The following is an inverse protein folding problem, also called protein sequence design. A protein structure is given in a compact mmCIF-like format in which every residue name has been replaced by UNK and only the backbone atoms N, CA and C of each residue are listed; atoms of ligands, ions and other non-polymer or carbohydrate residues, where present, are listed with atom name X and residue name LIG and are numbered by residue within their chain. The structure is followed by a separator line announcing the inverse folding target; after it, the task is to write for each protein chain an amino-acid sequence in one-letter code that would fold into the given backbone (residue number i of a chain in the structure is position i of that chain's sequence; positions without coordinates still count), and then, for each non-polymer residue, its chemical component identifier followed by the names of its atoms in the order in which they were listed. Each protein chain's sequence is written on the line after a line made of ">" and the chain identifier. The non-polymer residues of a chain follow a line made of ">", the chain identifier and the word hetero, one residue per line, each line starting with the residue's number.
data_IF_988888812822
#
_entry.id   IF_988888812822
#
_cell.length_a   1.000
_cell.length_b   1.000
_cell.length_c   1.000
_cell.angle_alpha   90.00
_cell.angle_beta   90.00
_cell.angle_gamma   90.00
#
_symmetry.space_group_name_H-M   'P 1'
#
loop_
_entity.id
_entity.type
_entity.pdbx_description
1 polymer ?
#
# COMPACT_ATOMS: atom_id res chain seq x y z
N UNK A 1 39.44 6.27 -3.49
CA UNK A 1 38.29 5.75 -2.98
C UNK A 1 38.35 6.26 -1.37
N UNK A 2 37.60 7.27 -1.14
CA UNK A 2 36.83 7.53 -0.15
C UNK A 2 36.19 8.84 0.43
N UNK A 3 34.51 8.48 -0.36
CA UNK A 3 33.77 10.15 -0.19
C UNK A 3 33.33 9.98 0.99
N UNK A 4 33.98 11.28 1.65
CA UNK A 4 33.61 12.04 3.27
C UNK A 4 32.22 11.88 3.24
N UNK A 5 31.08 11.35 3.75
CA UNK A 5 29.85 11.87 3.76
C UNK A 5 30.07 13.00 5.03
N UNK A 6 30.39 14.23 4.43
CA UNK A 6 29.49 15.52 5.23
C UNK A 6 28.31 14.83 6.48
N UNK A 7 29.05 14.51 7.34
CA UNK A 7 27.82 14.40 8.67
C UNK A 7 27.09 15.42 9.01
N UNK A 8 26.25 16.01 8.21
CA UNK A 8 25.77 17.16 8.88
C UNK A 8 24.80 16.50 9.66
N UNK A 9 25.27 17.69 10.77
CA UNK A 9 24.95 18.04 12.51
C UNK A 9 23.40 18.09 12.47
N UNK A 10 22.71 17.21 13.20
CA UNK A 10 21.18 17.32 13.18
C UNK A 10 20.98 17.97 13.95
N UNK A 11 21.86 19.04 14.70
CA UNK A 11 20.98 20.31 15.73
C UNK A 11 21.44 21.35 14.98
N UNK A 12 22.27 21.64 13.95
CA UNK A 12 22.24 22.63 13.05
C UNK A 12 20.77 22.54 11.72
N UNK A 13 20.51 21.51 11.43
CA UNK A 13 19.19 21.39 10.55
C UNK A 13 17.75 21.36 11.23
N UNK A 14 17.59 21.11 12.86
CA UNK A 14 16.79 20.44 13.39
C UNK A 14 15.75 22.07 13.50
N UNK A 15 16.48 23.38 13.87
CA UNK A 15 15.85 24.70 13.60
C UNK A 15 14.71 25.23 12.42
N UNK A 16 15.54 25.21 11.72
CA UNK A 16 15.34 24.86 10.00
C UNK A 16 14.06 24.46 9.53
N UNK A 17 14.25 23.08 9.67
CA UNK A 17 13.32 22.03 9.76
C UNK A 17 12.13 22.38 10.80
N UNK A 18 12.06 21.99 11.82
CA UNK A 18 11.09 22.78 12.43
C UNK A 18 10.28 24.13 12.44
N UNK A 19 11.24 25.28 11.99
CA UNK A 19 10.54 26.19 11.64
C UNK A 19 9.51 26.28 10.44
N UNK A 20 10.13 25.00 8.81
CA UNK A 20 9.52 24.82 7.98
C UNK A 20 8.05 24.29 8.32
N UNK A 21 8.45 23.16 9.29
CA UNK A 21 7.12 22.75 9.91
C UNK A 21 6.37 23.16 10.43
N UNK A 22 6.31 24.43 11.14
CA UNK A 22 5.43 24.72 11.86
C UNK A 22 5.10 25.91 11.36
N UNK A 23 5.61 26.29 10.16
CA UNK A 23 5.22 27.51 8.80
C UNK A 23 4.12 27.26 8.43
N UNK A 24 4.27 25.89 8.10
CA UNK A 24 3.08 24.93 7.34
C UNK A 24 2.12 24.69 8.43
N UNK A 25 2.14 24.50 9.44
CA UNK A 25 0.83 23.96 10.54
C UNK A 25 0.16 25.33 10.27
N UNK A 26 1.05 26.43 10.67
CA UNK A 26 0.46 27.92 10.67
C UNK A 26 -0.05 28.91 9.25
N UNK A 27 0.25 27.95 8.55
CA UNK A 27 -0.33 28.62 6.84
C UNK A 27 -1.51 27.81 7.04
N UNK A 28 -2.19 27.11 7.63
CA UNK A 28 -3.80 26.84 7.59
C UNK A 28 -3.83 25.59 6.66
N UNK A 29 -2.86 25.82 5.50
CA UNK A 29 -2.66 25.06 4.23
C UNK A 29 -2.90 23.50 4.64
N UNK A 30 -4.06 22.64 3.81
CA UNK A 30 -4.53 21.60 4.45
C UNK A 30 -3.38 20.64 4.26
N UNK A 31 -3.67 20.09 5.94
CA UNK A 31 -2.14 19.11 5.98
C UNK A 31 -2.38 17.36 5.46
N UNK A 32 -3.48 17.45 4.75
CA UNK A 32 -3.53 16.16 3.61
C UNK A 32 -4.64 16.47 2.22
N UNK A 33 -3.58 16.33 1.28
CA UNK A 33 -4.35 16.75 -0.04
C UNK A 33 -5.93 15.80 0.60
N UNK A 34 -6.64 16.22 -0.01
CA UNK A 34 -8.29 15.36 -0.62
C UNK A 34 -8.31 14.73 -1.56
N UNK A 35 -7.30 13.82 -1.56
CA UNK A 35 -7.10 12.21 -2.24
C UNK A 35 -8.20 11.78 -1.52
N UNK A 36 -9.63 11.49 -1.20
CA UNK A 36 -10.68 10.74 -0.56
C UNK A 36 -9.91 9.56 -0.91
N UNK A 37 -9.38 8.88 0.63
CA UNK A 37 -9.55 7.45 0.06
C UNK A 37 -10.23 6.51 0.01
N UNK A 38 -9.64 5.46 -1.30
CA UNK A 38 -10.79 4.72 -2.01
C UNK A 38 -11.99 4.00 -0.63
N UNK A 39 -13.10 3.48 -1.31
CA UNK A 39 -14.32 2.82 -0.40
C UNK A 39 -13.38 1.43 0.74
N UNK A 40 -12.93 1.27 -0.08
CA UNK A 40 -11.66 -0.39 0.59
C UNK A 40 -10.93 0.11 1.65
N UNK A 41 -10.20 1.46 1.46
CA UNK A 41 -9.08 1.55 2.38
C UNK A 41 -9.29 3.09 3.44
N UNK A 42 -10.59 3.48 3.04
CA UNK A 42 -11.31 4.46 4.85
C UNK A 42 -11.02 3.95 5.26
N UNK A 43 -10.40 4.66 6.55
CA UNK A 43 -10.30 4.96 7.79
C UNK A 43 -11.74 4.53 7.91
N UNK A 44 -11.94 3.10 9.51
CA UNK A 44 -13.32 2.76 10.12
C UNK A 44 -13.27 3.19 11.75
N UNK A 45 -13.89 3.24 12.30
CA UNK A 45 -13.89 3.26 13.75
C UNK A 45 -13.59 2.10 14.43
N UNK A 46 -13.73 0.75 13.63
CA UNK A 46 -13.20 -0.82 14.26
C UNK A 46 -11.36 -1.12 13.67
N UNK A 47 -10.90 -0.11 12.91
CA UNK A 47 -9.89 -0.70 12.44
C UNK A 47 -8.86 -0.06 13.57
N UNK A 48 -7.79 -0.97 13.73
CA UNK A 48 -6.67 -1.27 14.17
C UNK A 48 -4.93 -0.17 13.67
N UNK A 49 -4.53 -0.22 14.36
CA UNK A 49 -3.29 0.45 14.27
C UNK A 49 -2.47 -0.37 12.69
N UNK A 50 -2.40 -1.42 12.89
CA UNK A 50 -1.69 -2.06 11.97
C UNK A 50 -2.92 -2.51 10.39
N UNK A 51 -4.07 -2.39 10.69
CA UNK A 51 -5.05 -2.20 9.42
C UNK A 51 -4.71 -0.86 8.92
N UNK A 52 -5.34 0.25 9.47
CA UNK A 52 -4.61 1.63 9.19
C UNK A 52 -3.41 1.70 8.38
N UNK A 53 -2.26 0.83 8.79
CA UNK A 53 -0.91 0.87 8.20
C UNK A 53 -1.11 0.20 6.99
N UNK A 54 -1.80 -0.93 6.66
CA UNK A 54 -2.01 -1.80 5.46
C UNK A 54 -2.21 -0.54 4.84
N UNK A 55 -3.93 0.16 5.28
CA UNK A 55 -4.57 0.63 3.88
C UNK A 55 -3.62 2.06 3.57
N UNK A 56 -2.79 2.52 4.32
CA UNK A 56 -2.07 3.65 3.77
C UNK A 56 -1.05 3.12 3.27
N UNK A 57 -0.73 2.62 3.39
CA UNK A 57 1.07 1.61 2.47
C UNK A 57 0.23 0.92 1.21
N UNK A 58 -0.94 0.13 1.54
CA UNK A 58 -1.53 0.08 -0.03
C UNK A 58 -1.82 1.32 -1.04
N UNK A 59 -2.57 2.30 -0.62
CA UNK A 59 -2.61 3.31 -1.52
C UNK A 59 -1.22 4.45 -1.61
N UNK A 60 -0.76 4.32 -1.29
CA UNK A 60 0.40 4.98 -1.15
C UNK A 60 1.97 4.68 -2.08
N UNK A 61 1.39 3.17 -2.54
CA UNK A 61 2.99 2.85 -2.53
C UNK A 61 2.26 1.57 -3.60
N UNK A 62 1.38 0.73 -2.84
CA UNK A 62 1.29 -0.62 -3.62
C UNK A 62 0.56 -0.61 -4.78
N UNK A 63 -0.75 0.47 -4.67
CA UNK A 63 -1.76 0.60 -5.74
C UNK A 63 -1.24 1.43 -6.83
N UNK A 64 -0.42 2.40 -6.36
CA UNK A 64 0.05 3.29 -7.83
C UNK A 64 1.36 2.63 -8.70
N UNK A 65 1.67 1.74 -8.41
CA UNK A 65 2.44 0.59 -9.08
C UNK A 65 1.70 -0.40 -9.37
N UNK A 66 1.13 -0.73 -9.07
CA UNK A 66 0.53 -1.68 -9.72
C UNK A 66 -0.99 -1.25 -10.70
N UNK A 67 -1.41 0.04 -10.68
CA UNK A 67 -2.00 0.81 -11.43
C UNK A 67 -1.26 1.23 -13.05
N UNK A 68 0.02 1.06 -12.76
CA UNK A 68 0.99 1.29 -13.83
C UNK A 68 1.01 0.35 -15.07
N UNK A 69 0.87 -0.87 -14.09
CA UNK A 69 0.75 -1.97 -14.46
C UNK A 69 -0.31 -2.77 -15.27
N UNK A 70 -1.36 -1.69 -15.41
CA UNK A 70 -3.27 -1.99 -15.64
C UNK A 70 -3.82 -2.61 -14.94
N UNK A 71 -3.06 -3.25 -13.62
CA UNK A 71 -4.56 -3.23 -12.21
C UNK A 71 -4.57 -2.87 -11.45
N UNK A 72 -5.68 -3.10 -10.35
CA UNK A 72 -5.77 -2.99 -8.97
C UNK A 72 -5.91 -3.88 -8.02
N UNK A 73 -5.86 -3.74 -6.80
CA UNK A 73 -5.34 -4.25 -5.46
C UNK A 73 -6.64 -3.72 -4.86
N UNK A 74 -7.79 -4.21 -3.87
CA UNK A 74 -8.72 -4.12 -2.95
C UNK A 74 -8.34 -4.89 -1.93
N UNK A 75 -8.61 -4.01 -0.95
CA UNK A 75 -8.27 -4.14 0.29
C UNK A 75 -9.24 -5.52 1.07
N UNK A 76 -9.49 -6.29 1.43
CA UNK A 76 -10.73 -7.22 1.69
C UNK A 76 -10.55 -7.46 3.42
N UNK A 77 -9.51 -7.35 3.81
CA UNK A 77 -9.81 -7.89 5.35
C UNK A 77 -7.98 -7.94 5.50
N UNK A 78 -7.58 -7.95 7.27
CA UNK A 78 -6.51 -8.45 7.89
C UNK A 78 -6.92 -9.43 9.15
N UNK A 79 -6.98 -10.91 9.07
CA UNK A 79 -6.92 -11.69 9.97
C UNK A 79 -5.71 -12.38 10.25
N UNK A 80 -5.19 -12.53 11.70
CA UNK A 80 -4.18 -13.75 12.13
C UNK A 80 -2.89 -13.68 11.05
N UNK A 81 -2.40 -12.98 11.30
CA UNK A 81 -1.28 -12.03 10.50
C UNK A 81 -1.37 -11.98 8.72
N UNK A 82 -2.70 -12.91 8.09
CA UNK A 82 -2.71 -12.75 7.25
C UNK A 82 -3.47 -11.64 6.63
N UNK A 83 -2.98 -10.68 5.23
CA UNK A 83 -3.49 -9.61 4.54
C UNK A 83 -4.38 -10.08 3.90
N UNK A 84 -5.67 -10.09 3.04
CA UNK A 84 -6.79 -10.37 2.17
C UNK A 84 -7.11 -9.37 1.15
N UNK A 85 -6.47 -9.72 -0.17
CA UNK A 85 -6.79 -8.83 -1.09
C UNK A 85 -7.23 -9.53 -2.66
N UNK A 86 -8.07 -8.69 -3.19
CA UNK A 86 -8.28 -8.97 -4.27
C UNK A 86 -8.00 -8.27 -5.41
N UNK A 87 -6.69 -9.13 -6.21
CA UNK A 87 -6.30 -8.38 -7.47
C UNK A 87 -7.38 -8.20 -8.49
N UNK A 88 -7.33 -6.99 -9.27
CA UNK A 88 -7.96 -6.77 -10.25
C UNK A 88 -7.12 -6.36 -11.94
N UNK A 89 -7.89 -6.50 -12.44
CA UNK A 89 -7.14 -5.99 -14.13
C UNK A 89 -6.39 -6.82 -14.47
N UNK A 90 -4.96 -6.26 -15.11
CA UNK A 90 -4.12 -7.13 -16.09
C UNK A 90 -3.26 -8.28 -15.25
N UNK A 91 -2.84 -8.15 -14.23
CA UNK A 91 -2.76 -9.22 -12.91
C UNK A 91 -3.47 -9.71 -12.50
N UNK A 92 -4.64 -10.29 -13.26
CA UNK A 92 -5.44 -11.79 -12.72
C UNK A 92 -5.66 -12.58 -14.49
N UNK A 93 -5.21 -12.28 -15.43
CA UNK A 93 -5.09 -13.10 -16.73
C UNK A 93 -3.80 -13.55 -16.59
N UNK A 94 -2.32 -13.91 -16.26
CA UNK A 94 -1.79 -14.93 -15.90
C UNK A 94 -1.20 -15.42 -14.67
N UNK A 95 -1.14 -16.56 -14.48
CA UNK A 95 -1.02 -17.52 -13.28
C UNK A 95 0.50 -16.78 -12.59
N UNK A 96 1.59 -16.48 -13.63
CA UNK A 96 2.40 -16.21 -13.06
C UNK A 96 2.88 -14.65 -12.48
N UNK A 97 1.97 -13.84 -13.17
CA UNK A 97 2.32 -13.15 -13.05
C UNK A 97 0.89 -12.49 -11.20
N UNK A 98 0.25 -13.35 -11.40
CA UNK A 98 -0.56 -12.91 -9.98
C UNK A 98 0.50 -13.60 -8.64
N UNK A 99 1.33 -14.73 -8.73
CA UNK A 99 2.18 -15.15 -8.12
C UNK A 99 3.34 -14.48 -8.01
N UNK A 100 3.77 -13.74 -8.99
CA UNK A 100 4.60 -12.14 -8.68
C UNK A 100 4.18 -11.52 -8.04
N UNK A 101 3.50 -10.94 -8.57
CA UNK A 101 2.83 -9.65 -8.00
C UNK A 101 2.56 -9.89 -6.50
N UNK A 102 1.80 -10.75 -5.99
CA UNK A 102 0.93 -11.81 -4.38
C UNK A 102 2.77 -11.31 -3.85
N UNK A 103 3.77 -12.00 -4.05
CA UNK A 103 4.87 -12.03 -3.86
C UNK A 103 5.75 -10.68 -3.49
N UNK A 104 5.85 -9.54 -4.26
CA UNK A 104 6.23 -8.53 -4.43
C UNK A 104 5.42 -7.76 -2.94
N UNK A 105 3.95 -7.81 -3.15
CA UNK A 105 3.26 -6.72 -2.37
C UNK A 105 3.34 -7.53 -0.90
N UNK A 106 2.94 -9.26 -0.59
CA UNK A 106 3.55 -9.23 0.81
C UNK A 106 4.82 -9.00 0.73
N UNK A 107 6.01 -9.19 0.43
CA UNK A 107 7.56 -8.52 1.04
C UNK A 107 7.47 -7.09 1.06
N UNK A 108 6.87 -6.26 0.53
CA UNK A 108 6.75 -5.40 0.77
C UNK A 108 5.97 -4.76 2.29
N UNK A 109 4.66 -5.70 2.54
CA UNK A 109 3.92 -5.37 3.82
C UNK A 109 4.81 -6.08 5.01
N UNK A 110 5.01 -7.01 4.64
CA UNK A 110 6.40 -7.81 5.53
C UNK A 110 7.75 -6.88 6.40
N UNK A 111 8.08 -6.11 5.59
CA UNK A 111 9.14 -5.06 5.43
C UNK A 111 8.64 -3.93 6.20
N UNK A 112 7.33 -3.21 6.17
CA UNK A 112 6.67 -2.06 6.80
C UNK A 112 6.36 -2.44 8.06
N UNK A 113 5.51 -3.53 7.84
CA UNK A 113 4.64 -4.16 9.19
C UNK A 113 5.36 -5.31 9.48
N UNK A 114 5.62 -5.78 10.42
CA UNK A 114 6.09 -7.34 10.81
C UNK A 114 5.04 -7.65 11.73
N UNK A 115 4.17 -7.60 11.77
CA UNK A 115 2.79 -8.06 12.28
C UNK A 115 1.92 -8.92 11.10
N UNK A 116 2.56 -8.78 9.67
CA UNK A 116 1.95 -9.13 8.46
C UNK A 116 2.91 -10.32 8.27
N UNK A 117 2.13 -11.88 8.39
CA UNK A 117 3.11 -13.27 8.26
C UNK A 117 3.13 -13.33 6.69
N UNK A 118 1.92 -12.95 6.09
CA UNK A 118 1.49 -13.60 4.56
C UNK A 118 0.23 -12.34 3.86
N UNK A 119 -0.07 -12.97 2.59
CA UNK A 119 -1.27 -12.49 1.81
C UNK A 119 -1.66 -13.03 0.66
N UNK A 120 -3.15 -13.40 0.87
CA UNK A 120 -3.87 -14.09 0.40
C UNK A 120 -4.70 -12.99 -0.13
N UNK A 121 -4.88 -14.09 -2.05
CA UNK A 121 -5.89 -13.35 -3.03
C UNK A 121 -7.17 -13.83 -2.85
N UNK A 122 -8.52 -13.14 -2.38
CA UNK A 122 -9.44 -13.81 -2.66
C UNK A 122 -10.27 -13.32 -3.88
N UNK A 123 -11.20 -14.36 -4.12
CA UNK A 123 -11.68 -14.84 -5.46
C UNK A 123 -12.83 -14.39 -4.95
N UNK A 124 -13.84 -13.69 -5.80
CA UNK A 124 -15.27 -13.62 -5.72
C UNK A 124 -16.17 -14.51 -6.16
N UNK A 125 -17.72 -14.94 -5.86
CA UNK A 125 -17.67 -16.11 -6.71
C UNK A 125 -18.23 -15.76 -8.64
N UNK A 126 -18.02 -14.56 -8.33
CA UNK A 126 -18.77 -14.07 -10.35
C UNK A 126 -17.76 -14.11 -10.82
N UNK A 127 -16.36 -14.41 -10.30
CA UNK A 127 -14.77 -14.65 -10.87
C UNK A 127 -15.08 -15.61 -11.86
N UNK A 128 -15.54 -16.44 -11.48
CA UNK A 128 -15.65 -18.11 -11.55
C UNK A 128 -15.76 -18.33 -13.32
N UNK A 129 -16.96 -17.19 -13.62
CA UNK A 129 -17.72 -17.34 -15.04
C UNK A 129 -17.14 -17.55 -16.52
N UNK A 130 -15.63 -16.92 -15.82
CA UNK A 130 -15.04 -16.42 -17.35
C UNK A 130 -13.85 -17.40 -17.70
N UNK A 131 -13.64 -18.02 -16.66
CA UNK A 131 -12.17 -19.19 -16.88
C UNK A 131 -12.99 -20.62 -17.84
N UNK A 132 -14.17 -20.89 -17.74
CA UNK A 132 -14.69 -21.89 -18.99
C UNK A 132 -15.07 -21.32 -20.50
N UNK A 133 -14.98 -19.95 -20.46
CA UNK A 133 -15.42 -19.06 -21.82
C UNK A 133 -13.86 -19.61 -23.05
N UNK A 134 -12.56 -19.84 -22.73
CA UNK A 134 -11.91 -19.55 -23.49
C UNK A 134 -11.29 -20.78 -23.38
N UNK A 135 -11.94 -22.04 -23.31
CA UNK A 135 -11.20 -23.57 -24.13
C UNK A 135 -12.16 -24.33 -24.69
N UNK A 136 -12.52 -23.62 -25.55
CA UNK A 136 -13.24 -24.13 -27.17
C UNK A 136 -12.87 -23.38 -28.13
#
# INVERSE_FOLDING_TARGET
>A
FSQESEDLDWNLLKPDIYATIMDFFASGLPVVTDEAPRTDTAASEEDDEVVLMIKELLDTRIRPTVQEDGGDVIYKGFEDGIVQLKLQGSCTSCPSSIITLKNGIQNMLQFYIPEVEGVEQVVDDDDDVEKEANST
#
